data_IF_108192532771
#
_entry.id   IF_108192532771
#
_cell.length_a   1.000
_cell.length_b   1.000
_cell.length_c   1.000
_cell.angle_alpha   90.00
_cell.angle_beta   90.00
_cell.angle_gamma   90.00
#
_symmetry.space_group_name_H-M   'P 1'
#
loop_
_entity.id
_entity.type
_entity.pdbx_description
1 polymer ?
#
# COMPACT_ATOMS: atom_id res chain seq x y z
N UNK A 1 9.51 -2.65 11.60
CA UNK A 1 10.08 -0.89 11.31
C UNK A 1 8.93 -0.51 10.51
N UNK A 2 8.54 -1.13 9.08
CA UNK A 2 7.54 -1.21 8.06
C UNK A 2 6.12 -0.82 8.76
N UNK A 3 5.81 -2.00 9.71
CA UNK A 3 5.13 -2.03 10.59
C UNK A 3 4.24 -0.48 11.01
N UNK A 4 5.25 0.16 11.91
CA UNK A 4 5.40 0.86 12.36
C UNK A 4 5.28 2.22 11.68
N UNK A 5 6.01 2.14 10.56
CA UNK A 5 5.61 3.25 9.76
C UNK A 5 3.78 3.86 9.02
N UNK A 6 3.79 1.91 8.80
CA UNK A 6 2.54 2.18 8.14
C UNK A 6 1.13 2.07 9.30
N UNK A 7 1.07 1.92 10.56
CA UNK A 7 0.35 2.46 11.42
C UNK A 7 0.34 3.63 11.86
N UNK A 8 1.71 4.50 11.78
CA UNK A 8 1.72 5.90 12.20
C UNK A 8 1.81 6.09 13.78
N UNK A 9 1.58 7.58 13.79
CA UNK A 9 2.03 7.69 15.38
C UNK A 9 3.15 8.13 15.68
N UNK A 10 3.63 8.02 17.55
CA UNK A 10 4.51 8.57 17.97
C UNK A 10 6.01 6.85 17.24
N UNK A 11 5.39 6.29 17.47
CA UNK A 11 5.95 4.88 16.85
C UNK A 11 6.76 5.02 15.69
N UNK A 12 5.99 5.61 14.93
CA UNK A 12 6.75 5.96 13.26
C UNK A 12 7.74 6.71 13.32
N UNK A 13 9.05 7.20 14.46
CA UNK A 13 9.76 7.97 14.74
C UNK A 13 9.58 9.27 14.07
N UNK A 14 10.62 9.19 13.21
CA UNK A 14 10.94 10.91 12.41
C UNK A 14 9.76 11.05 11.99
N UNK A 15 9.33 9.77 11.29
CA UNK A 15 8.05 10.27 10.13
C UNK A 15 6.76 10.50 10.61
N UNK A 16 6.80 10.58 12.40
CA UNK A 16 5.43 10.35 13.31
C UNK A 16 4.31 12.07 12.65
N UNK A 17 5.38 13.06 12.24
CA UNK A 17 4.84 14.00 11.97
C UNK A 17 4.82 14.38 10.16
N UNK A 18 4.97 13.68 9.54
CA UNK A 18 4.41 13.57 8.25
C UNK A 18 3.64 12.53 8.17
N UNK A 19 2.33 13.37 7.25
CA UNK A 19 1.06 13.09 6.71
C UNK A 19 1.90 11.46 6.02
N UNK A 20 0.27 10.61 5.88
CA UNK A 20 0.68 8.92 5.71
C UNK A 20 1.02 8.72 4.58
N UNK A 21 0.61 9.91 3.38
CA UNK A 21 1.42 9.56 2.07
C UNK A 21 2.72 9.65 2.14
N UNK A 22 3.57 10.83 2.76
CA UNK A 22 4.88 11.21 2.98
C UNK A 22 5.30 10.14 3.67
N UNK A 23 5.17 9.82 4.97
CA UNK A 23 5.70 8.69 5.69
C UNK A 23 5.93 7.34 4.48
N UNK A 24 5.25 7.09 3.80
CA UNK A 24 5.58 6.04 2.81
C UNK A 24 6.59 6.01 1.71
N UNK A 25 7.47 7.42 1.56
CA UNK A 25 8.60 7.82 1.08
C UNK A 25 9.65 7.61 1.81
N UNK A 26 9.70 7.11 3.06
CA UNK A 26 10.84 6.65 3.73
C UNK A 26 11.17 4.98 3.58
N UNK A 27 10.16 4.34 2.82
CA UNK A 27 10.14 2.82 2.97
C UNK A 27 10.75 3.03 1.53
N UNK A 28 12.40 2.48 1.29
CA UNK A 28 12.98 2.02 0.47
C UNK A 28 13.61 0.69 -0.17
N UNK A 29 12.82 0.24 -0.96
CA UNK A 29 13.44 -0.98 -0.93
C UNK A 29 14.72 -1.47 -0.93
N UNK A 30 16.00 -2.15 -1.26
CA UNK A 30 17.21 -2.22 -1.50
C UNK A 30 17.27 -2.90 -2.74
N UNK A 31 16.14 -3.80 -3.14
CA UNK A 31 15.60 -4.07 -4.84
C UNK A 31 14.55 -3.51 -5.35
N UNK A 32 14.77 -3.11 -6.48
CA UNK A 32 13.30 -2.19 -6.84
C UNK A 32 12.53 -3.10 -6.72
N UNK A 33 11.34 -3.30 -6.15
CA UNK A 33 9.62 -3.52 -6.62
C UNK A 33 9.17 -2.16 -7.10
N UNK A 34 8.80 -1.69 -8.31
CA UNK A 34 8.23 -0.75 -8.70
C UNK A 34 6.88 -0.52 -7.64
N UNK A 35 6.55 0.33 -6.77
CA UNK A 35 5.25 0.40 -6.77
C UNK A 35 4.72 1.40 -7.50
N UNK A 36 4.03 1.08 -8.28
CA UNK A 36 3.06 2.07 -9.08
C UNK A 36 2.56 3.32 -8.17
N UNK A 37 3.01 4.35 -8.66
CA UNK A 37 2.41 5.39 -7.50
C UNK A 37 1.41 6.23 -8.65
N UNK A 38 1.17 6.08 -10.00
CA UNK A 38 0.21 6.39 -10.85
C UNK A 38 -1.24 5.91 -10.49
N UNK A 39 -2.45 6.99 -10.52
CA UNK A 39 -3.55 6.25 -9.76
C UNK A 39 -4.32 4.86 -10.29
N UNK A 40 -4.46 4.32 -9.16
CA UNK A 40 -4.67 3.07 -9.42
C UNK A 40 -6.40 3.14 -9.55
N UNK A 41 -6.35 3.12 -10.70
CA UNK A 41 -8.16 2.76 -11.54
C UNK A 41 -8.85 1.50 -10.95
N UNK A 42 -9.08 1.88 -9.36
CA UNK A 42 -9.82 0.79 -8.59
C UNK A 42 -11.65 0.67 -9.51
N UNK A 43 -11.80 -0.10 -9.97
CA UNK A 43 -13.37 -0.45 -10.15
C UNK A 43 -13.89 -0.17 -8.67
N UNK A 44 -14.93 0.36 -8.22
CA UNK A 44 -15.19 0.53 -7.46
C UNK A 44 -16.57 -1.20 -7.03
N UNK A 45 -16.41 -1.97 -6.45
CA UNK A 45 -16.89 -2.91 -5.97
C UNK A 45 -17.69 -2.93 -5.06
N UNK A 46 -19.32 -3.44 -4.80
CA UNK A 46 -20.28 -3.50 -3.91
C UNK A 46 -19.57 -4.90 -2.63
N UNK A 47 -18.70 -5.36 -3.32
CA UNK A 47 -18.43 -6.92 -2.75
C UNK A 47 -16.75 -7.50 -2.92
N UNK A 48 -16.42 -6.68 -2.11
CA UNK A 48 -14.69 -7.11 -1.81
C UNK A 48 -13.97 -8.51 -2.19
N UNK A 49 -14.74 -9.54 -1.39
CA UNK A 49 -14.58 -10.88 -1.12
C UNK A 49 -14.79 -11.56 -2.80
N UNK A 50 -15.89 -11.67 -3.53
CA UNK A 50 -16.02 -11.80 -4.51
C UNK A 50 -14.78 -11.64 -5.55
N UNK A 51 -14.83 -10.26 -5.64
CA UNK A 51 -13.68 -9.51 -6.66
C UNK A 51 -12.43 -10.03 -6.54
N UNK A 52 -12.39 -9.86 -5.15
CA UNK A 52 -10.76 -10.30 -4.82
C UNK A 52 -10.29 -11.73 -5.63
N UNK A 53 -11.41 -13.02 -5.50
CA UNK A 53 -11.45 -14.35 -6.06
C UNK A 53 -11.39 -14.39 -7.66
N UNK A 54 -12.48 -13.52 -8.19
CA UNK A 54 -12.48 -13.29 -9.73
C UNK A 54 -11.09 -12.54 -10.34
N UNK A 55 -10.56 -11.43 -9.61
CA UNK A 55 -9.33 -11.13 -10.19
C UNK A 55 -8.08 -12.62 -10.44
N UNK A 56 -7.80 -13.06 -8.90
CA UNK A 56 -7.09 -14.21 -9.08
C UNK A 56 -7.43 -15.39 -9.83
N UNK A 57 -8.57 -15.45 -10.44
CA UNK A 57 -9.05 -16.63 -11.55
C UNK A 57 -8.34 -15.82 -12.81
N UNK A 58 -8.72 -14.53 -13.24
CA UNK A 58 -8.45 -13.72 -14.37
C UNK A 58 -7.25 -13.52 -14.57
N UNK A 59 -5.99 -13.27 -13.18
CA UNK A 59 -4.71 -12.61 -13.81
C UNK A 59 -3.70 -14.13 -13.47
N UNK A 60 -4.21 -14.81 -12.49
CA UNK A 60 -3.18 -16.00 -12.38
C UNK A 60 -3.31 -17.50 -12.33
N UNK A 61 -4.22 -17.61 -12.52
CA UNK A 61 -4.65 -19.00 -12.84
C UNK A 61 -4.74 -19.24 -14.32
#
# INVERSE_FOLDING_TARGET
>A
AVERHCRGGDEAGQAAADDAGRRYRWLIAPRSTVVQPGPVHTGLTADPAAEAERLLALLVR
#
